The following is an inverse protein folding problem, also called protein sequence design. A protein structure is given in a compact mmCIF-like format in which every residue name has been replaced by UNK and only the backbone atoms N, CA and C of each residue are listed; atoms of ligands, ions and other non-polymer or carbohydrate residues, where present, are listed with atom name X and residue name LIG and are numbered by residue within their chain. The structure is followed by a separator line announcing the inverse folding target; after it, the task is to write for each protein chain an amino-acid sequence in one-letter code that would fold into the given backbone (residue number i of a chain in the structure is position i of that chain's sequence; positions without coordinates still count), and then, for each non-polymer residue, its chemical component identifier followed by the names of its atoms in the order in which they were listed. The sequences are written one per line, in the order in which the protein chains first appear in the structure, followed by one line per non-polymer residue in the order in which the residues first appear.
data_IF_393744919611
#
_entry.id   IF_393744919611
#
_cell.length_a   1.000
_cell.length_b   1.000
_cell.length_c   1.000
_cell.angle_alpha   90.00
_cell.angle_beta   90.00
_cell.angle_gamma   90.00
#
_symmetry.space_group_name_H-M   'P 1'
#
loop_
_entity.id
_entity.type
_entity.pdbx_description
1 polymer ?
#
# COMPACT_ATOMS: atom_id res chain seq x y z
N UNK A 1 -15.95 10.89 -15.04
CA UNK A 1 -16.90 9.37 -13.95
C UNK A 1 -16.31 9.90 -12.96
N UNK A 2 -16.38 9.81 -11.82
CA UNK A 2 -16.20 9.60 -10.39
C UNK A 2 -15.10 8.37 -10.29
N UNK A 3 -13.34 8.65 -10.47
CA UNK A 3 -13.36 7.16 -9.64
C UNK A 3 -13.47 6.96 -8.27
N UNK A 4 -14.01 5.94 -8.12
CA UNK A 4 -13.94 5.46 -6.40
C UNK A 4 -13.23 4.84 -6.20
N UNK A 5 -12.16 4.51 -5.44
CA UNK A 5 -10.78 3.94 -5.08
C UNK A 5 -11.10 4.06 -3.39
N UNK A 6 -11.21 2.81 -2.78
CA UNK A 6 -10.98 2.67 -1.28
C UNK A 6 -10.04 1.77 -0.38
N UNK A 7 -9.27 2.60 0.48
CA UNK A 7 -7.89 1.73 1.01
C UNK A 7 -8.07 1.52 2.08
N UNK A 8 -7.91 0.35 3.39
CA UNK A 8 -7.84 0.42 3.71
C UNK A 8 -6.33 -0.32 4.75
N UNK A 9 -6.03 -0.15 5.84
CA UNK A 9 -5.07 -1.04 6.90
C UNK A 9 -5.30 -0.84 8.39
N UNK A 10 -5.32 -1.68 8.67
CA UNK A 10 -6.49 -2.15 10.13
C UNK A 10 -5.25 -3.12 11.21
N UNK A 11 -4.63 -2.83 11.84
CA UNK A 11 -3.97 -3.84 12.86
C UNK A 11 -4.98 -4.77 13.65
N UNK A 12 -4.41 -6.00 12.87
CA UNK A 12 -5.94 -7.72 13.41
C UNK A 12 -4.88 -8.11 14.52
N UNK A 13 -5.17 -8.55 16.01
CA UNK A 13 -3.86 -9.57 16.54
C UNK A 13 -2.79 -8.57 16.73
N UNK A 14 -1.70 -9.83 17.25
CA UNK A 14 -0.28 -9.59 17.15
C UNK A 14 0.22 -10.00 16.12
N UNK A 15 1.05 -9.18 15.37
CA UNK A 15 2.12 -9.33 13.93
C UNK A 15 1.00 -9.34 13.08
N UNK A 16 -1.01 -8.80 12.80
CA UNK A 16 -1.19 -9.01 11.33
C UNK A 16 -1.68 -7.33 11.27
N UNK A 17 -2.22 -7.61 10.26
CA UNK A 17 -2.98 -6.44 9.55
C UNK A 17 -4.06 -6.74 8.41
N UNK A 18 -5.10 -6.40 8.46
CA UNK A 18 -6.13 -6.21 7.29
C UNK A 18 -5.84 -5.43 6.32
N UNK A 19 -5.70 -5.69 5.10
CA UNK A 19 -5.07 -4.82 4.48
C UNK A 19 -6.36 -4.91 2.98
N UNK A 20 -7.19 -3.80 2.35
CA UNK A 20 -8.26 -3.86 2.05
C UNK A 20 -7.91 -2.70 0.42
N UNK A 21 -8.63 -3.39 -0.64
CA UNK A 21 -8.57 -2.37 -1.61
C UNK A 21 -9.88 -2.66 -2.60
N UNK A 22 -10.46 -1.43 -3.17
CA UNK A 22 -11.85 -1.47 -3.77
C UNK A 22 -12.14 -0.17 -4.98
N UNK A 23 -12.15 -0.79 -6.18
CA UNK A 23 -12.53 0.12 -7.04
C UNK A 23 -13.90 1.01 -7.12
N UNK A 24 -15.14 0.15 -6.22
CA UNK A 24 -16.47 0.26 -6.66
C UNK A 24 -17.10 -0.83 -7.38
N UNK A 25 -15.80 -1.47 -8.07
CA UNK A 25 -16.58 -2.70 -9.02
C UNK A 25 -16.28 -3.94 -8.62
N UNK A 26 -14.56 -3.68 -8.04
CA UNK A 26 -14.29 -5.25 -7.23
C UNK A 26 -13.50 -5.11 -6.12
N UNK A 27 -13.52 -5.78 -5.31
CA UNK A 27 -12.73 -5.91 -4.19
C UNK A 27 -11.17 -6.66 -4.23
N UNK A 28 -9.95 -6.46 -3.28
CA UNK A 28 -9.26 -7.45 -2.79
C UNK A 28 -8.74 -7.14 -1.03
N UNK A 29 -9.11 -8.34 -0.59
CA UNK A 29 -8.68 -8.29 1.11
C UNK A 29 -8.26 -9.28 1.37
N UNK A 30 -6.92 -8.78 2.20
CA UNK A 30 -5.95 -10.21 2.74
C UNK A 30 -5.58 -9.74 4.46
N UNK A 31 -5.14 -11.23 5.22
CA UNK A 31 -4.06 -10.96 6.25
C UNK A 31 -3.09 -10.63 6.17
N UNK A 32 -2.18 -9.55 6.22
CA UNK A 32 -0.83 -9.20 5.89
C UNK A 32 -0.10 -9.67 7.23
N UNK A 33 0.63 -10.51 7.36
CA UNK A 33 1.95 -10.83 8.24
C UNK A 33 2.73 -9.93 8.30
N UNK A 34 3.19 -9.67 9.41
CA UNK A 34 4.21 -9.19 10.34
C UNK A 34 5.84 -9.50 9.81
N UNK A 35 5.59 -10.52 8.65
CA UNK A 35 7.11 -10.98 8.07
C UNK A 35 7.58 -10.33 7.10
N UNK A 36 7.10 -9.30 6.30
CA UNK A 36 7.70 -8.09 5.40
C UNK A 36 7.45 -6.92 6.72
N UNK A 37 8.19 -5.71 5.88
CA UNK A 37 7.99 -3.91 6.37
C UNK A 37 6.35 -3.45 5.60
N UNK A 38 5.58 -4.56 5.24
CA UNK A 38 4.54 -4.44 4.29
C UNK A 38 3.73 -3.14 4.49
N UNK A 39 3.81 -2.12 5.64
CA UNK A 39 3.63 -1.01 5.03
C UNK A 39 4.24 0.20 4.80
N UNK A 40 5.87 -0.10 5.48
CA UNK A 40 6.61 0.88 4.74
C UNK A 40 6.65 0.55 3.11
N UNK A 41 7.33 -0.96 2.75
CA UNK A 41 7.07 -1.23 0.97
C UNK A 41 6.38 -0.89 0.60
N UNK A 42 4.58 -0.47 1.02
CA UNK A 42 3.62 -0.12 0.17
C UNK A 42 3.40 1.70 0.16
N UNK A 43 3.95 1.96 1.52
CA UNK A 43 4.29 3.60 1.24
C UNK A 43 5.38 4.56 -0.16
N UNK A 44 6.50 3.55 0.27
CA UNK A 44 7.83 3.55 -0.66
C UNK A 44 7.16 3.06 -2.38
N UNK A 45 6.54 2.12 -2.53
CA UNK A 45 6.32 1.37 -3.98
C UNK A 45 4.95 3.09 -4.20
N UNK A 46 4.11 3.22 -3.84
CA UNK A 46 3.44 4.80 -4.12
C UNK A 46 4.05 5.56 -4.21
N UNK A 47 4.82 6.01 -3.19
CA UNK A 47 5.95 7.20 -3.44
C UNK A 47 6.91 6.98 -4.58
N UNK A 48 7.54 6.17 -5.10
CA UNK A 48 7.76 5.72 -6.37
C UNK A 48 7.54 5.97 -7.87
N UNK A 49 6.02 6.05 -7.56
CA UNK A 49 5.34 6.29 -8.46
C UNK A 49 5.49 7.85 -9.43
N UNK A 50 5.96 8.60 -8.08
CA UNK A 50 6.22 9.97 -8.44
C UNK A 50 7.62 9.65 -9.03
N UNK A 51 8.54 9.39 -8.68
CA UNK A 51 10.26 9.06 -9.44
C UNK A 51 10.30 8.54 -10.96
N UNK A 52 11.27 8.83 -11.64
CA UNK A 52 11.65 8.42 -13.27
C UNK A 52 11.11 6.54 -13.11
N UNK A 53 11.15 6.15 -12.02
CA UNK A 53 10.63 4.76 -12.27
C UNK A 53 9.28 4.66 -12.60
N UNK A 54 8.73 3.74 -13.49
CA UNK A 54 7.32 3.62 -14.29
C UNK A 54 6.74 2.02 -13.44
N UNK A 55 7.41 1.70 -12.71
CA UNK A 55 7.29 0.53 -12.39
C UNK A 55 7.34 0.20 -10.55
N UNK A 56 7.15 0.04 -9.87
CA UNK A 56 6.88 0.11 -8.41
C UNK A 56 6.35 -1.70 -8.18
N UNK A 57 6.99 -2.43 -7.38
CA UNK A 57 6.92 -4.07 -6.97
C UNK A 57 7.74 -4.02 -5.29
N UNK A 58 6.71 -4.60 -5.09
CA UNK A 58 6.50 -4.79 -3.44
C UNK A 58 5.98 -6.10 -2.91
N UNK A 59 5.97 -7.06 -1.84
CA UNK A 59 5.39 -8.03 -1.30
C UNK A 59 5.03 -7.93 -0.24
N UNK A 60 3.09 -8.64 -0.03
CA UNK A 60 3.16 -8.96 1.39
C UNK A 60 3.30 -10.55 1.76
N UNK A 61 3.45 -11.14 2.49
CA UNK A 61 3.85 -12.20 3.13
C UNK A 61 2.22 -12.42 4.08
N UNK A 62 1.59 -13.48 3.89
CA UNK A 62 0.48 -13.52 4.19
C UNK A 62 0.43 -15.10 5.00
N UNK A 63 1.90 -15.47 5.54
CA UNK A 63 2.44 -17.04 6.01
C UNK A 63 0.92 -18.39 5.23
N UNK A 64 1.83 -18.91 4.15
CA UNK A 64 2.85 -18.80 3.87
C UNK A 64 2.75 -17.87 2.23
N UNK A 65 1.36 -17.82 1.81
CA UNK A 65 1.46 -16.94 0.51
C UNK A 65 2.08 -15.96 0.31
N UNK A 66 2.60 -15.68 -1.02
CA UNK A 66 2.95 -14.18 -1.33
C UNK A 66 1.92 -13.43 -1.80
N UNK A 67 1.48 -12.19 -1.56
CA UNK A 67 1.15 -11.26 -2.60
C UNK A 67 1.40 -10.18 -2.78
N UNK A 68 2.35 -10.09 -4.11
CA UNK A 68 2.83 -9.13 -5.05
C UNK A 68 1.96 -8.10 -5.63
N UNK A 69 2.23 -6.54 -4.86
CA UNK A 69 1.79 -5.57 -5.94
C UNK A 69 2.62 -5.26 -6.86
N UNK A 70 2.69 -5.11 -8.26
CA UNK A 70 2.70 -4.03 -9.26
C UNK A 70 2.55 -3.21 -9.41
N UNK A 71 2.72 -1.72 -9.13
CA UNK A 71 2.01 -0.52 -9.86
C UNK A 71 3.20 -0.19 -10.75
N UNK A 72 1.90 0.45 -12.07
CA UNK A 72 2.93 0.93 -13.58
C UNK A 72 2.55 2.23 -13.81
N UNK A 73 2.86 3.19 -13.80
CA UNK A 73 2.01 4.70 -14.04
C UNK A 73 2.28 4.45 -15.47
N UNK A 74 0.57 5.14 -15.94
CA UNK A 74 0.23 5.28 -17.24
C UNK A 74 -0.14 6.67 -17.54
N UNK A 75 0.96 7.78 -17.94
CA UNK A 75 0.74 9.23 -17.68
C UNK A 75 -0.33 9.52 -16.03
N UNK A 76 -1.22 10.18 -15.90
CA UNK A 76 -1.91 10.38 -14.95
C UNK A 76 -2.45 9.46 -14.11
N UNK A 77 -2.24 8.26 -14.96
CA UNK A 77 -2.98 7.15 -14.30
C UNK A 77 -2.31 5.62 -13.61
N UNK A 78 -2.40 4.87 -12.97
CA UNK A 78 -1.81 3.86 -12.10
C UNK A 78 -2.25 2.15 -12.47
N UNK A 79 -1.44 1.51 -13.42
CA UNK A 79 -2.05 0.03 -13.00
C UNK A 79 -1.91 -0.46 -12.38
N UNK A 80 -2.69 -0.97 -11.31
CA UNK A 80 -2.51 -1.46 -10.03
C UNK A 80 -2.50 -3.49 -10.56
N UNK A 81 -2.01 -4.45 -10.00
CA UNK A 81 -2.18 -5.61 -10.20
C UNK A 81 -1.78 -6.31 -8.80
N UNK A 82 -2.33 -7.12 -8.43
CA UNK A 82 -2.14 -7.65 -7.01
C UNK A 82 -2.16 -9.52 -7.72
N UNK A 83 -0.81 -10.16 -7.29
CA UNK A 83 -0.67 -11.06 -7.95
C UNK A 83 -0.68 -11.85 -6.73
N UNK A 84 -0.81 -13.57 -6.52
CA UNK A 84 -0.94 -14.05 -5.81
C UNK A 84 -0.12 -15.12 -6.26
N UNK A 85 0.82 -15.69 -4.97
CA UNK A 85 1.62 -17.20 -5.08
C UNK A 85 1.10 -17.88 -3.98
N UNK A 86 1.49 -19.07 -4.04
CA UNK A 86 1.44 -20.16 -2.97
C UNK A 86 2.08 -19.97 -1.93
N UNK A 87 3.52 -19.41 -2.45
CA UNK A 87 4.27 -19.94 -0.87
C UNK A 87 5.48 -18.42 -1.27
N UNK A 88 5.79 -17.87 -0.48
CA UNK A 88 6.69 -16.41 -0.77
C UNK A 88 8.33 -17.25 -0.43
N UNK A 89 8.43 -18.38 -0.02
CA UNK A 89 10.39 -18.38 -0.03
C UNK A 89 10.41 -18.90 -1.44
N UNK A 90 9.65 -19.44 -2.04
CA UNK A 90 9.40 -19.58 -3.55
C UNK A 90 9.97 -18.67 -4.53
N UNK A 91 8.57 -17.91 -4.45
CA UNK A 91 8.06 -17.27 -5.81
C UNK A 91 8.94 -15.91 -5.51
N UNK A 92 9.53 -15.16 -4.36
CA UNK A 92 10.37 -13.83 -4.72
C UNK A 92 10.94 -13.22 -5.78
N UNK A 93 11.35 -14.43 -6.25
CA UNK A 93 12.37 -14.63 -7.44
C UNK A 93 11.85 -14.68 -9.07
N UNK A 94 10.21 -15.05 -8.66
CA UNK A 94 9.38 -15.65 -9.69
C UNK A 94 9.31 -14.41 -10.72
N UNK A 95 8.86 -14.41 -11.76
CA UNK A 95 8.25 -13.60 -12.84
C UNK A 95 7.03 -13.24 -12.72
N UNK A 96 6.03 -12.02 -12.22
CA UNK A 96 4.95 -11.76 -12.09
C UNK A 96 4.07 -12.54 -12.98
N UNK A 97 4.14 -12.66 -14.14
CA UNK A 97 3.14 -13.68 -14.52
C UNK A 97 2.78 -15.36 -14.45
N UNK A 98 3.62 -15.67 -13.55
CA UNK A 98 3.45 -16.87 -12.75
C UNK A 98 2.68 -16.92 -11.87
N UNK A 99 2.48 -15.35 -10.92
CA UNK A 99 1.21 -15.07 -10.04
C UNK A 99 -0.21 -15.41 -10.65
N UNK A 100 -1.02 -15.64 -10.24
CA UNK A 100 -2.35 -15.53 -10.73
C UNK A 100 -2.74 -14.37 -9.90
N UNK A 101 -3.41 -13.61 -11.40
CA UNK A 101 -3.59 -12.17 -10.73
C UNK A 101 -5.18 -12.47 -9.89
N UNK A 102 -5.01 -11.61 -8.64
CA UNK A 102 -6.25 -11.81 -7.84
C UNK A 102 -7.05 -10.45 -8.04
N UNK A 103 -6.51 -9.32 -8.22
CA UNK A 103 -7.45 -7.92 -8.85
C UNK A 103 -6.70 -7.09 -9.30
N UNK A 104 -7.13 -6.04 -10.09
CA UNK A 104 -6.42 -4.94 -10.85
C UNK A 104 -7.50 -4.00 -11.01
N UNK A 105 -7.22 -2.91 -10.83
CA UNK A 105 -7.65 -1.42 -11.85
C UNK A 105 -6.93 -0.59 -12.17
N UNK A 106 -7.23 0.47 -12.29
CA UNK A 106 -6.07 1.77 -13.40
C UNK A 106 -7.04 2.97 -12.38
N UNK A 107 -6.91 3.05 -11.21
CA UNK A 107 -7.05 4.39 -10.94
C UNK A 107 -5.95 5.99 -11.54
N UNK A 108 -6.73 7.40 -10.94
CA UNK A 108 -5.50 7.93 -11.14
C UNK A 108 -4.62 8.04 -9.81
N UNK A 109 -3.55 8.23 -10.26
CA UNK A 109 -2.09 7.90 -9.04
C UNK A 109 -2.57 9.01 -7.79
N UNK A 110 -3.11 10.36 -8.24
CA UNK A 110 -3.62 11.08 -6.99
C UNK A 110 -4.26 10.60 -5.85
N UNK A 111 -5.47 9.78 -6.70
CA UNK A 111 -6.35 8.88 -5.71
C UNK A 111 -5.52 7.85 -5.12
N UNK A 112 -5.04 7.17 -5.88
CA UNK A 112 -4.23 5.87 -5.15
C UNK A 112 -3.26 6.62 -4.12
N UNK A 113 -2.53 7.66 -4.30
CA UNK A 113 -1.70 8.05 -3.51
C UNK A 113 -2.56 8.95 -1.94
N UNK A 114 -3.87 9.44 -2.71
CA UNK A 114 -4.42 9.85 -1.32
C UNK A 114 -4.82 8.81 -0.34
N UNK A 115 -5.55 7.85 -1.18
CA UNK A 115 -6.04 6.81 -0.06
C UNK A 115 -5.43 6.19 0.65
N UNK A 116 -4.14 5.63 -0.10
CA UNK A 116 -3.05 5.40 0.68
C UNK A 116 -2.14 5.64 1.95
N UNK A 117 -2.00 7.05 1.51
CA UNK A 117 -1.54 8.16 2.67
C UNK A 117 -2.30 8.31 3.54
N UNK A 118 -3.95 8.74 3.52
CA UNK A 118 -5.12 8.28 4.68
C UNK A 118 -5.13 7.22 5.49
N UNK A 119 -5.07 6.00 5.08
CA UNK A 119 -5.03 4.90 5.42
C UNK A 119 -3.98 4.83 6.82
N UNK A 120 -2.71 5.13 6.25
CA UNK A 120 -1.28 5.12 6.90
C UNK A 120 -1.69 6.18 7.93
N UNK A 121 -1.74 7.42 7.87
CA UNK A 121 -2.35 7.93 8.55
C UNK A 121 -3.33 8.16 9.88
N UNK A 122 -4.36 6.91 9.73
CA UNK A 122 -5.16 6.89 10.32
C UNK A 122 -4.77 5.83 11.20
N UNK A 123 -3.99 5.00 10.61
CA UNK A 123 -2.96 3.60 11.71
C UNK A 123 -2.37 5.01 13.06
N UNK A 124 -1.25 5.56 12.41
CA UNK A 124 -0.49 6.80 13.41
C UNK A 124 -1.60 7.09 14.28
N UNK A 125 -2.47 7.67 13.71
CA UNK A 125 -3.46 8.51 14.67
C UNK A 125 -4.00 7.47 15.69
N UNK A 126 -4.63 6.43 15.06
CA UNK A 126 -5.44 5.20 16.33
C UNK A 126 -4.03 4.82 17.25
N UNK A 127 -2.76 4.51 16.65
CA UNK A 127 -1.88 3.75 17.37
C UNK A 127 -1.12 4.21 18.02
N UNK A 128 -0.76 5.29 17.33
CA UNK A 128 0.86 6.30 17.67
C UNK A 128 2.06 5.08 17.40
N UNK A 129 3.24 5.75 17.06
CA UNK A 129 4.38 4.50 16.82
C UNK A 129 4.45 3.63 17.63
N UNK A 130 4.49 3.77 18.90
CA UNK A 130 4.85 2.68 20.06
C UNK A 130 3.55 1.54 19.96
N UNK A 131 2.24 2.60 19.74
CA UNK A 131 1.12 1.11 19.85
C UNK A 131 1.33 0.36 18.30
N UNK A 132 1.37 0.99 17.35
CA UNK A 132 1.90 0.45 16.22
C UNK A 132 3.00 -1.00 16.60
N UNK A 133 4.33 -0.57 16.75
CA UNK A 133 5.04 -1.30 16.96
C UNK A 133 4.91 -1.94 18.03
N UNK A 134 4.19 -2.17 19.03
CA UNK A 134 3.85 -3.33 20.20
C UNK A 134 2.78 -4.17 19.27
N UNK A 135 1.93 -3.97 18.47
CA UNK A 135 0.48 -4.87 17.60
C UNK A 135 1.48 -5.40 16.53
N UNK A 136 2.05 -4.58 15.91
CA UNK A 136 3.12 -4.82 14.96
C UNK A 136 4.23 -5.88 14.90
N UNK A 137 4.94 -5.75 16.15
CA UNK A 137 5.81 -6.44 16.65
C UNK A 137 7.37 -6.19 16.01
N UNK A 138 7.28 -6.49 14.78
CA UNK A 138 9.06 -6.62 13.96
C UNK A 138 9.09 -4.85 13.68
N UNK A 139 8.84 -4.31 13.03
CA UNK A 139 9.49 -3.02 12.09
C UNK A 139 8.41 -1.76 12.80
N UNK A 140 9.29 -0.42 13.31
CA UNK A 140 8.43 0.72 13.69
C UNK A 140 7.63 1.12 12.40
N UNK A 141 6.43 2.18 12.97
CA UNK A 141 5.99 2.43 12.20
C UNK A 141 6.38 3.61 11.09
N UNK A 142 6.24 3.65 9.53
CA UNK A 142 7.17 4.14 8.62
C UNK A 142 7.25 5.89 8.40
N UNK A 143 7.02 6.57 9.65
CA UNK A 143 7.08 7.77 9.44
C UNK A 143 7.60 8.76 8.48
N UNK A 144 8.78 8.04 8.07
CA UNK A 144 9.39 8.71 6.88
C UNK A 144 8.73 8.38 5.63
N UNK A 145 8.30 7.39 5.13
CA UNK A 145 7.55 6.67 4.35
C UNK A 145 6.43 7.64 3.96
N UNK A 146 5.96 7.69 4.88
CA UNK A 146 4.53 8.39 5.02
C UNK A 146 4.62 9.93 4.76
N UNK A 147 5.46 10.89 5.52
CA UNK A 147 5.95 12.16 5.05
C UNK A 147 6.16 12.19 3.84
N UNK A 148 7.38 11.38 3.13
CA UNK A 148 7.99 11.17 1.71
C UNK A 148 6.63 11.00 0.69
N UNK A 149 5.65 10.00 1.13
CA UNK A 149 4.72 10.29 0.04
C UNK A 149 3.37 11.32 0.39
N UNK A 150 3.22 11.95 1.28
CA UNK A 150 2.37 13.12 1.51
C UNK A 150 3.44 14.49 0.95
N UNK A 151 4.07 14.15 1.41
CA UNK A 151 5.53 15.96 -0.08
C UNK A 151 5.29 15.36 -1.58
N UNK A 152 5.03 14.48 -2.05
CA UNK A 152 5.58 14.09 -3.16
C UNK A 152 3.58 14.14 -3.53
N UNK A 153 2.69 13.69 -3.04
CA UNK A 153 1.11 13.67 -3.46
C UNK A 153 0.88 15.64 -3.46
N UNK A 154 1.17 16.13 -2.26
CA UNK A 154 1.09 17.23 -2.66
C UNK A 154 1.40 18.44 -3.59
N UNK A 155 2.87 17.69 -3.89
CA UNK A 155 3.47 18.59 -4.94
C UNK A 155 2.83 18.54 -6.02
N UNK A 156 2.38 17.36 -6.75
CA UNK A 156 2.68 16.80 -8.19
C UNK A 156 1.26 16.95 -7.98
N UNK A 157 0.22 16.68 -6.87
CA UNK A 157 -1.28 16.01 -7.43
C UNK A 157 -2.56 17.13 -7.40
N UNK A 158 -2.20 18.58 -6.69
CA UNK A 158 -2.89 19.40 -6.88
C UNK A 158 -4.42 19.02 -5.95
N UNK A 159 -3.59 18.01 -4.50
CA UNK A 159 -4.73 17.78 -3.74
C UNK A 159 -5.94 18.63 -2.94
N UNK A 160 -6.70 19.05 -3.67
CA UNK A 160 -8.09 20.18 -2.68
C UNK A 160 -8.13 19.41 -1.72
N UNK A 161 -8.02 17.92 -1.29
CA UNK A 161 -8.69 17.70 0.04
C UNK A 161 -7.89 17.75 1.25
N UNK A 162 -8.39 17.92 2.46
CA UNK A 162 -7.53 18.40 3.95
C UNK A 162 -6.69 17.15 4.30
N UNK A 163 -5.36 17.52 4.39
CA UNK A 163 -4.24 16.80 4.89
C UNK A 163 -4.18 17.48 6.22
N UNK A 164 -4.57 16.15 6.75
CA UNK A 164 -3.70 16.68 8.38
C UNK A 164 -2.52 16.77 8.70
N UNK A 165 -1.80 17.88 8.46
CA UNK A 165 -0.30 18.52 8.91
C UNK A 165 -0.10 18.68 10.47
N UNK A 166 -1.36 18.01 10.89
CA UNK A 166 -1.21 17.99 12.74
C UNK A 166 -0.12 17.23 13.35
N UNK A 167 0.22 15.87 12.52
CA UNK A 167 1.33 14.93 12.94
C UNK A 167 2.56 15.25 11.97
N UNK A 168 3.94 14.93 12.77
CA UNK A 168 5.08 14.40 11.92
C UNK A 168 4.60 13.24 11.03
#
# INVERSE_FOLDING_TARGET
MAHHLQFGWELSGSGWARCRIADGSSEWKDSVSYCTDALADMLHGVAGLYGPHSVQRFSFDLEPAEVRWVLRGRGSDVDVAIHAFPDMDTSFSAPDHEGTLAWSSTPPRSLLGHVVMEAAQSVLRQHGEDGYLAKWGRYPFPVAALQDLRRLHLRHDGCERPHDVAFP
#
